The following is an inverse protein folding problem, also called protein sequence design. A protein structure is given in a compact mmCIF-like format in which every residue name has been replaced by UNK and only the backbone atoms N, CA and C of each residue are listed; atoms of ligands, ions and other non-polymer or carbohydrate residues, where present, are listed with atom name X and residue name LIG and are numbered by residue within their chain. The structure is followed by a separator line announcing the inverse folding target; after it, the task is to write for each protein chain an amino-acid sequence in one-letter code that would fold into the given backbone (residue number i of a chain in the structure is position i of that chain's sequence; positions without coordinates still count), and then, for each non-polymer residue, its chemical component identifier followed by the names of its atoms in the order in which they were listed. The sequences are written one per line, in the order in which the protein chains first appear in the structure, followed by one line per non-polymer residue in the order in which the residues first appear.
data_IF_519220213857
#
_entry.id   IF_519220213857
#
_cell.length_a   1.000
_cell.length_b   1.000
_cell.length_c   1.000
_cell.angle_alpha   90.00
_cell.angle_beta   90.00
_cell.angle_gamma   90.00
#
_symmetry.space_group_name_H-M   'P 1'
#
loop_
_entity.id
_entity.type
_entity.pdbx_description
1 polymer ?
#
# COMPACT_ATOMS: atom_id res chain seq x y z
N UNK A 1 10.44 9.80 -12.25
CA UNK A 1 11.70 9.89 -11.51
C UNK A 1 11.81 9.91 -10.05
N UNK A 2 12.37 8.92 -9.77
CA UNK A 2 12.21 8.77 -8.20
C UNK A 2 12.71 9.70 -7.36
N UNK A 3 13.56 10.46 -7.70
CA UNK A 3 13.93 11.44 -6.51
C UNK A 3 12.58 12.46 -6.74
N UNK A 4 12.15 13.21 -7.63
CA UNK A 4 11.15 13.78 -7.84
C UNK A 4 9.98 13.34 -6.93
N UNK A 5 9.56 11.71 -7.05
CA UNK A 5 8.86 11.25 -6.31
C UNK A 5 8.98 11.64 -4.81
N UNK A 6 10.35 11.02 -4.60
CA UNK A 6 10.33 11.50 -3.06
C UNK A 6 9.89 12.74 -2.33
N UNK A 7 10.71 13.83 -3.37
CA UNK A 7 10.74 15.09 -2.62
C UNK A 7 9.12 15.32 -2.69
N UNK A 8 8.08 14.88 -3.34
CA UNK A 8 6.33 15.19 -3.31
C UNK A 8 6.31 14.37 -1.76
N UNK A 9 6.55 12.96 -1.60
CA UNK A 9 6.39 12.22 -0.23
C UNK A 9 6.76 12.92 0.99
N UNK A 10 7.24 13.79 0.96
CA UNK A 10 8.01 14.57 2.01
C UNK A 10 7.19 16.16 2.26
N UNK A 11 6.67 16.53 1.38
CA UNK A 11 5.53 17.44 2.02
C UNK A 11 3.98 17.04 1.55
N UNK A 12 3.47 15.95 0.85
CA UNK A 12 2.06 15.62 0.85
C UNK A 12 1.98 13.96 0.96
N UNK A 13 1.19 14.49 1.16
CA UNK A 13 -0.24 12.79 1.42
C UNK A 13 0.01 11.88 0.31
N UNK A 14 -0.09 10.64 0.15
CA UNK A 14 0.17 9.86 -1.31
C UNK A 14 -0.32 8.63 -1.08
N UNK A 15 -1.39 7.99 -1.55
CA UNK A 15 -1.56 6.58 -1.88
C UNK A 15 -1.31 6.16 -2.99
N UNK A 16 -0.45 4.98 -2.47
CA UNK A 16 -0.01 4.26 -4.08
C UNK A 16 -0.72 3.14 -4.04
N UNK A 17 -1.08 2.66 -5.48
CA UNK A 17 -1.59 1.75 -5.77
C UNK A 17 -0.85 0.28 -6.44
N UNK A 18 -0.70 -0.45 -6.44
CA UNK A 18 0.09 -1.27 -7.31
C UNK A 18 1.80 -0.85 -7.71
N UNK A 19 1.76 -0.54 -8.98
CA UNK A 19 3.15 -0.19 -9.16
C UNK A 19 3.76 1.23 -8.55
N UNK A 20 2.27 1.75 -8.09
CA UNK A 20 2.79 2.92 -7.18
C UNK A 20 3.24 2.49 -5.68
N UNK A 21 2.58 1.23 -5.09
CA UNK A 21 2.91 0.55 -3.73
C UNK A 21 4.42 0.28 -4.01
N UNK A 22 4.99 -0.81 -5.23
CA UNK A 22 5.91 -1.02 -5.03
C UNK A 22 6.87 0.41 -5.28
N UNK A 23 6.72 1.47 -5.87
CA UNK A 23 7.49 2.59 -6.11
C UNK A 23 7.80 3.44 -4.76
N UNK A 24 6.67 3.39 -4.18
CA UNK A 24 6.97 4.10 -2.82
C UNK A 24 8.11 3.24 -1.61
N UNK A 25 7.84 1.70 -1.74
CA UNK A 25 8.48 0.80 -0.96
C UNK A 25 10.26 0.84 -1.25
N UNK A 26 10.33 1.00 -2.76
CA UNK A 26 11.74 1.73 -3.13
C UNK A 26 12.43 2.77 -2.84
N UNK A 27 11.49 3.94 -2.81
CA UNK A 27 11.88 5.28 -1.98
C UNK A 27 12.19 5.44 -0.89
N UNK A 28 11.65 4.21 0.06
CA UNK A 28 12.37 4.19 1.52
C UNK A 28 12.95 3.15 1.52
N UNK A 29 14.20 2.69 0.45
CA UNK A 29 15.34 1.67 0.36
C UNK A 29 14.67 -0.26 0.95
N UNK A 30 13.09 0.19 0.66
CA UNK A 30 12.93 -1.49 0.36
C UNK A 30 13.35 -1.84 -1.08
N UNK A 31 12.62 -3.36 -1.06
CA UNK A 31 13.36 -4.19 -2.15
C UNK A 31 12.10 -4.94 -2.83
N UNK A 32 12.10 -5.43 -4.14
CA UNK A 32 11.05 -5.88 -4.82
C UNK A 32 11.74 -7.57 -5.20
N UNK A 33 10.81 -8.15 -5.46
CA UNK A 33 11.57 -10.12 -5.93
C UNK A 33 10.11 -10.22 -6.65
N UNK A 34 11.00 -11.28 -7.83
CA UNK A 34 10.12 -11.71 -8.76
C UNK A 34 9.43 -13.06 -7.62
N UNK A 35 7.84 -13.00 -7.93
CA UNK A 35 6.96 -14.17 -7.46
C UNK A 35 7.50 -15.65 -8.52
N UNK A 36 7.08 -17.04 -7.73
CA UNK A 36 7.32 -17.76 -8.95
C UNK A 36 6.44 -17.94 -9.83
N UNK A 37 4.90 -17.51 -9.30
CA UNK A 37 3.91 -17.82 -10.30
C UNK A 37 3.30 -16.48 -10.47
N UNK A 38 3.33 -14.83 -9.58
CA UNK A 38 2.55 -14.23 -9.77
C UNK A 38 1.36 -14.19 -8.85
N UNK A 39 0.70 -13.00 -9.06
CA UNK A 39 -0.47 -12.80 -8.22
C UNK A 39 -1.52 -12.46 -9.11
N UNK A 40 -2.50 -13.01 -9.45
CA UNK A 40 -3.19 -12.65 -10.87
C UNK A 40 -4.70 -12.96 -10.75
N UNK A 41 -5.53 -12.28 -11.22
CA UNK A 41 -7.08 -12.67 -10.96
C UNK A 41 -7.91 -11.86 -9.80
N UNK A 42 -9.06 -12.52 -9.37
CA UNK A 42 -9.95 -11.39 -8.33
C UNK A 42 -9.97 -12.42 -7.96
N UNK A 43 -8.94 -13.26 -7.68
CA UNK A 43 -9.33 -14.25 -6.17
C UNK A 43 -8.37 -14.22 -5.16
N UNK A 44 -7.29 -13.13 -4.97
CA UNK A 44 -6.25 -13.25 -4.17
C UNK A 44 -6.49 -12.43 -2.97
N UNK A 45 -6.28 -13.71 -1.70
CA UNK A 45 -6.72 -13.13 -0.35
C UNK A 45 -6.15 -12.22 0.62
N UNK A 46 -6.21 -11.16 0.88
CA UNK A 46 -5.40 -10.46 1.36
C UNK A 46 -5.89 -10.33 3.13
N UNK A 47 -4.98 -10.42 4.47
CA UNK A 47 -5.47 -9.38 5.24
C UNK A 47 -4.86 -8.65 5.52
N UNK A 48 -5.92 -7.95 6.17
CA UNK A 48 -5.05 -6.10 6.95
C UNK A 48 -5.08 -7.06 8.18
N UNK A 49 -3.65 -6.48 8.79
CA UNK A 49 -2.76 -6.99 9.71
C UNK A 49 -3.78 -6.65 10.97
N UNK A 50 -4.19 -5.17 11.50
CA UNK A 50 -4.61 -5.06 12.20
C UNK A 50 -5.88 -5.29 12.74
N UNK A 51 -6.62 -5.57 11.67
CA UNK A 51 -8.31 -6.22 12.20
C UNK A 51 -8.18 -7.21 12.55
N UNK A 52 -7.37 -7.99 11.39
CA UNK A 52 -7.57 -9.19 10.77
C UNK A 52 -8.60 -9.90 9.77
N UNK A 53 -9.02 -9.41 9.45
CA UNK A 53 -10.18 -8.90 8.38
C UNK A 53 -9.35 -9.42 6.99
N UNK A 54 -10.09 -10.21 6.32
CA UNK A 54 -9.26 -10.85 4.74
C UNK A 54 -10.33 -10.67 3.75
N UNK A 55 -9.78 -9.87 2.84
CA UNK A 55 -10.24 -9.47 1.69
C UNK A 55 -10.20 -10.13 0.56
N UNK A 56 -10.80 -10.40 -0.57
CA UNK A 56 -10.46 -10.81 -1.51
C UNK A 56 -10.22 -9.57 -2.61
N UNK A 57 -9.08 -10.18 -2.73
CA UNK A 57 -8.55 -8.93 -3.78
C UNK A 57 -8.51 -9.22 -5.14
N UNK A 58 -8.19 -7.94 -6.44
CA UNK A 58 -8.13 -8.37 -7.61
C UNK A 58 -6.55 -7.55 -7.66
N UNK A 59 -5.61 -8.73 -8.73
CA UNK A 59 -3.94 -8.14 -8.52
C UNK A 59 -3.97 -8.99 -9.89
N UNK A 60 -2.87 -8.59 -10.45
CA UNK A 60 -2.39 -8.14 -11.53
C UNK A 60 -0.81 -7.92 -11.78
N UNK A 61 -0.03 -9.03 -10.93
CA UNK A 61 1.62 -8.41 -10.91
C UNK A 61 2.40 -9.43 -10.60
N UNK A 62 3.83 -9.49 -11.34
CA UNK A 62 5.08 -10.49 -11.26
C UNK A 62 5.86 -10.73 -9.97
N UNK A 63 5.76 -9.38 -9.41
CA UNK A 63 6.68 -8.95 -8.49
C UNK A 63 6.05 -8.32 -6.80
N UNK A 64 6.84 -8.54 -5.98
CA UNK A 64 6.19 -7.82 -4.31
C UNK A 64 7.07 -7.80 -3.98
N UNK A 65 6.68 -6.57 -3.17
CA UNK A 65 7.89 -6.15 -2.03
C UNK A 65 7.91 -7.35 -0.92
N UNK A 66 9.45 -7.08 -0.70
CA UNK A 66 10.18 -8.09 0.07
C UNK A 66 9.67 -7.61 1.41
N UNK A 67 9.95 -8.76 2.61
CA UNK A 67 10.06 -8.32 3.82
C UNK A 67 11.15 -8.41 4.43
N UNK A 68 12.77 -8.41 3.44
CA UNK A 68 13.79 -8.89 3.93
C UNK A 68 14.31 -7.29 3.91
N UNK A 69 14.72 -6.79 4.91
CA UNK A 69 15.50 -5.76 4.91
C UNK A 69 15.06 -4.54 4.58
N UNK A 70 13.69 -4.57 5.56
CA UNK A 70 12.27 -4.05 5.47
C UNK A 70 12.72 -2.39 5.78
N UNK A 71 11.87 -1.51 5.04
CA UNK A 71 12.57 -0.16 5.69
C UNK A 71 11.91 0.46 7.12
N UNK A 72 13.04 0.73 7.87
CA UNK A 72 12.32 0.88 9.03
C UNK A 72 11.28 2.36 9.02
N UNK A 73 11.70 3.22 8.35
CA UNK A 73 10.32 3.90 8.17
C UNK A 73 8.92 3.32 7.76
N UNK A 74 8.61 2.55 7.13
CA UNK A 74 7.40 2.02 6.54
C UNK A 74 6.81 0.76 7.89
N UNK A 75 5.51 0.50 7.87
CA UNK A 75 4.78 -0.68 8.67
C UNK A 75 4.29 -1.70 7.31
N UNK A 76 4.47 -2.84 7.92
CA UNK A 76 3.50 -3.64 6.73
C UNK A 76 2.28 -3.82 7.77
N UNK A 77 1.26 -3.15 6.31
CA UNK A 77 -0.58 -3.32 6.91
C UNK A 77 -1.44 -4.46 6.41
N UNK A 78 -0.93 -5.04 5.27
CA UNK A 78 -1.51 -5.91 4.82
C UNK A 78 -0.37 -7.33 3.85
N UNK A 79 -1.11 -8.10 4.04
CA UNK A 79 -0.02 -9.96 3.93
C UNK A 79 -1.37 -10.30 2.78
N UNK A 80 -0.85 -10.88 1.81
CA UNK A 80 -1.46 -12.01 1.22
C UNK A 80 -1.26 -13.30 1.92
N UNK A 81 -2.64 -14.09 2.25
CA UNK A 81 -2.22 -15.57 3.24
C UNK A 81 -1.85 -16.70 2.44
N UNK A 82 -2.20 -16.50 0.85
CA UNK A 82 -1.69 -17.31 0.33
C UNK A 82 0.11 -17.81 0.97
N UNK A 83 0.89 -16.85 0.38
CA UNK A 83 2.16 -16.98 0.25
C UNK A 83 2.95 -16.01 0.89
N UNK A 84 2.13 -15.61 2.15
CA UNK A 84 2.73 -14.64 3.42
C UNK A 84 3.55 -13.31 2.46
N UNK A 85 3.16 -12.99 1.18
CA UNK A 85 4.06 -11.51 0.78
C UNK A 85 3.85 -10.35 0.78
N UNK A 86 4.08 -9.22 0.92
CA UNK A 86 3.77 -8.03 1.87
C UNK A 86 2.77 -7.35 0.40
N UNK A 87 1.68 -6.95 0.86
CA UNK A 87 0.45 -6.30 0.08
C UNK A 87 0.11 -5.09 0.54
N UNK A 88 0.43 -4.48 1.20
CA UNK A 88 -0.02 -3.08 1.99
C UNK A 88 1.53 -2.45 2.71
N UNK A 89 1.56 -1.23 2.98
CA UNK A 89 2.27 -0.31 3.85
C UNK A 89 1.63 1.34 3.89
N UNK A 90 2.49 1.56 5.09
CA UNK A 90 2.28 2.72 6.03
C UNK A 90 2.99 3.05 6.41
N UNK A 91 3.67 4.26 6.31
CA UNK A 91 4.54 5.24 6.89
C UNK A 91 4.12 5.38 8.38
N UNK A 92 5.38 5.56 9.07
CA UNK A 92 5.03 5.80 10.10
C UNK A 92 4.51 6.72 11.13
N UNK A 93 5.28 7.89 10.37
CA UNK A 93 4.88 9.38 10.74
C UNK A 93 4.16 10.17 9.51
N UNK A 94 4.29 9.84 8.36
CA UNK A 94 3.39 10.48 7.15
C UNK A 94 2.69 9.47 6.71
N UNK A 95 1.59 10.77 5.97
CA UNK A 95 0.07 10.10 5.76
C UNK A 95 0.49 9.83 4.34
N UNK A 96 1.04 8.63 4.48
CA UNK A 96 1.48 7.83 2.78
C UNK A 96 1.15 6.25 3.10
N UNK A 97 -0.07 5.71 2.13
CA UNK A 97 0.07 4.45 2.38
C UNK A 97 -0.21 3.55 0.71
N UNK A 98 0.36 2.52 0.96
CA UNK A 98 0.02 1.53 0.04
C UNK A 98 -0.56 0.20 -0.36
N UNK A 99 -1.13 -0.06 -1.35
CA UNK A 99 -1.31 -1.23 -1.29
C UNK A 99 -1.19 -1.97 -2.77
N UNK A 100 -1.10 -3.28 -2.92
CA UNK A 100 -0.61 -3.73 -3.91
C UNK A 100 -1.59 -4.10 -5.32
N UNK A 101 -2.73 -4.43 -4.71
CA UNK A 101 -3.75 -4.65 -5.34
C UNK A 101 -4.67 -3.64 -5.71
N UNK A 102 -5.70 -3.23 -6.94
CA UNK A 102 -6.16 -2.20 -7.57
C UNK A 102 -7.59 -2.59 -6.75
N UNK A 103 -8.11 -1.43 -5.64
CA UNK A 103 -8.98 -1.22 -4.88
C UNK A 103 -10.58 -1.15 -5.68
N UNK A 104 -10.23 -0.11 -6.81
CA UNK A 104 -11.17 -0.09 -7.45
C UNK A 104 -12.17 -0.82 -8.38
N UNK A 105 -10.89 -2.49 -8.48
CA UNK A 105 -11.12 -3.76 -9.34
C UNK A 105 -11.66 -4.38 -8.33
N UNK A 106 -11.57 -4.36 -7.08
CA UNK A 106 -12.46 -5.31 -6.16
C UNK A 106 -13.48 -6.04 -6.44
N UNK A 107 -13.89 -7.54 -6.61
CA UNK A 107 -15.06 -7.99 -6.43
C UNK A 107 -16.25 -7.78 -5.18
N UNK A 108 -16.75 -7.00 -5.27
CA UNK A 108 -17.92 -6.34 -3.89
C UNK A 108 -17.38 -4.98 -3.96
N UNK A 109 -18.91 -3.84 -3.88
CA UNK A 109 -18.30 -2.98 -3.88
C UNK A 109 -17.72 -1.99 -2.68
N UNK A 110 -18.59 -2.57 -1.60
CA UNK A 110 -17.84 -2.05 -0.54
C UNK A 110 -16.60 -2.46 0.17
N UNK A 111 -15.96 -3.84 -0.18
CA UNK A 111 -14.51 -4.01 0.13
C UNK A 111 -13.12 -3.15 0.06
N UNK A 112 -13.78 -2.64 -1.61
CA UNK A 112 -12.28 -1.50 -1.39
C UNK A 112 -12.83 -0.04 -0.91
N UNK A 113 -14.01 0.05 -0.06
CA UNK A 113 -13.59 2.02 -0.33
C UNK A 113 -13.09 1.99 1.28
N UNK A 114 -12.92 1.25 2.16
CA UNK A 114 -12.39 1.42 3.01
C UNK A 114 -10.91 2.10 2.96
N UNK A 115 -10.10 1.68 2.11
CA UNK A 115 -8.65 1.73 1.66
C UNK A 115 -8.56 3.20 1.61
N UNK A 116 -9.58 4.17 0.37
CA UNK A 116 -9.76 5.57 0.50
C UNK A 116 -10.29 6.24 2.17
N UNK A 117 -11.09 5.81 2.35
CA UNK A 117 -11.54 6.57 3.93
C UNK A 117 -10.33 6.32 5.06
N UNK A 118 -9.84 5.18 4.64
CA UNK A 118 -8.44 4.94 5.72
C UNK A 118 -7.65 6.61 5.51
N UNK A 119 -6.84 6.48 4.11
CA UNK A 119 -6.18 7.38 3.70
C UNK A 119 -6.67 9.03 4.36
N UNK A 120 -7.98 9.38 3.76
CA UNK A 120 -8.60 10.46 3.95
C UNK A 120 -9.09 10.73 5.83
N UNK A 121 -8.57 9.63 6.78
CA UNK A 121 -8.56 10.14 8.14
C UNK A 121 -7.53 10.31 8.35
N UNK A 122 -6.15 9.13 7.26
CA UNK A 122 -5.15 9.80 8.04
C UNK A 122 -4.60 10.88 7.94
N UNK A 123 -5.31 11.78 6.71
CA UNK A 123 -4.68 12.95 6.22
C UNK A 123 -5.12 13.77 7.08
N UNK A 124 -6.30 13.85 7.56
CA UNK A 124 -7.20 14.77 8.66
C UNK A 124 -6.54 14.56 10.14
N UNK A 125 -5.95 13.26 10.13
CA UNK A 125 -4.85 12.84 11.91
C UNK A 125 -3.85 14.07 11.76
N UNK A 126 -2.78 13.65 10.75
CA UNK A 126 -2.12 14.50 10.20
C UNK A 126 -2.06 16.08 9.96
N UNK A 127 -3.16 16.66 10.19
CA UNK A 127 -2.92 18.13 9.70
C UNK A 127 -2.79 18.64 8.69
N UNK A 128 -2.54 17.96 7.26
CA UNK A 128 -2.18 18.04 6.29
C UNK A 128 -2.63 19.35 5.48
N UNK A 129 -3.95 18.81 5.25
CA UNK A 129 -4.96 19.99 4.55
C UNK A 129 -5.22 21.08 5.56
N UNK A 130 -5.69 20.77 6.64
CA UNK A 130 -6.08 21.97 7.22
C UNK A 130 -5.04 22.88 7.58
N UNK A 131 -4.18 22.82 7.61
CA UNK A 131 -2.66 23.29 8.37
C UNK A 131 -2.75 24.03 6.77
N UNK A 132 -2.48 23.98 5.58
CA UNK A 132 -1.92 24.63 4.40
C UNK A 132 -3.29 25.11 3.74
N UNK A 133 -4.45 25.22 4.21
CA UNK A 133 -5.63 26.48 4.01
C UNK A 133 -6.32 25.75 2.97
N UNK A 134 -6.48 24.64 2.68
CA UNK A 134 -7.37 23.47 1.65
C UNK A 134 -8.79 23.98 1.77
#
# INVERSE_FOLDING_TARGET
NIKGLRDCLESLPALGICLGHQIIAHIYGGETFKLLFGHRGGNQPVKEIESGRVYPTSQNHGYAVSDKNFPKDLNITHMNINDNTVSGLKHKNKPIISIQYHSEACPGPVDSEYIFDNFIELIKEKEWIVKEGF
#
